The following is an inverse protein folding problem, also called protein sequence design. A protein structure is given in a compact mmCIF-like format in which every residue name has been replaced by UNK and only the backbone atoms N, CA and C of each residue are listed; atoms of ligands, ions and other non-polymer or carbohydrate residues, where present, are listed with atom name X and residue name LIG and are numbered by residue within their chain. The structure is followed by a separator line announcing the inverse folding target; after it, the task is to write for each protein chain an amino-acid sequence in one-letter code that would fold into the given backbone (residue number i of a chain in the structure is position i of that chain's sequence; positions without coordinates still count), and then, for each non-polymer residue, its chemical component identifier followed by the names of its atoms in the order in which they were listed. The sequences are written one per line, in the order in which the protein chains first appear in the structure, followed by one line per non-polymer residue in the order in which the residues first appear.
data_IF_708271946669
#
_entry.id   IF_708271946669
#
_cell.length_a   1.000
_cell.length_b   1.000
_cell.length_c   1.000
_cell.angle_alpha   90.00
_cell.angle_beta   90.00
_cell.angle_gamma   90.00
#
_symmetry.space_group_name_H-M   'P 1'
#
loop_
_entity.id
_entity.type
_entity.pdbx_description
1 polymer ?
#
# COMPACT_ATOMS: atom_id res chain seq x y z
N UNK A 1 -19.04 -2.35 -5.97
CA UNK A 1 -17.06 -3.50 -5.54
C UNK A 1 -16.26 -2.75 -5.50
N UNK A 2 -15.67 -2.81 -6.86
CA UNK A 2 -13.93 -2.53 -7.41
C UNK A 2 -13.75 -1.06 -7.37
N UNK A 3 -14.76 -0.27 -6.95
CA UNK A 3 -14.48 0.99 -6.50
C UNK A 3 -14.01 1.01 -4.87
N UNK A 4 -14.89 0.61 -3.91
CA UNK A 4 -14.99 0.95 -2.57
C UNK A 4 -13.50 0.08 -2.04
N UNK A 5 -13.42 -1.28 -2.61
CA UNK A 5 -12.61 -2.07 -2.57
C UNK A 5 -10.76 -0.96 -2.96
N UNK A 6 -10.51 -0.42 -4.05
CA UNK A 6 -9.75 0.50 -4.38
C UNK A 6 -9.70 1.74 -3.07
N UNK A 7 -10.85 2.41 -2.93
CA UNK A 7 -10.63 3.53 -1.89
C UNK A 7 -10.48 3.20 -0.35
N UNK A 8 -10.73 1.47 -0.58
CA UNK A 8 -10.13 1.19 1.40
C UNK A 8 -8.64 0.27 1.02
N UNK A 9 -8.21 0.38 0.01
CA UNK A 9 -7.21 -0.53 -0.54
C UNK A 9 -6.03 -0.67 0.83
N UNK A 10 -5.97 0.31 1.73
CA UNK A 10 -5.48 0.23 2.51
C UNK A 10 -5.45 -0.24 4.15
N UNK A 11 -7.17 -0.73 3.71
CA UNK A 11 -7.61 -1.15 5.06
C UNK A 11 -8.01 -3.03 4.50
N UNK A 12 -7.70 -2.71 3.49
CA UNK A 12 -7.68 -4.37 2.92
C UNK A 12 -6.17 -5.08 3.63
N UNK A 13 -5.13 -4.18 3.99
CA UNK A 13 -4.22 -4.91 4.43
C UNK A 13 -4.08 -5.36 5.70
N UNK A 14 -5.14 -4.24 6.76
CA UNK A 14 -5.71 -4.77 8.17
C UNK A 14 -6.27 -6.39 8.01
N UNK A 15 -7.12 -6.76 7.07
CA UNK A 15 -7.70 -7.96 7.01
C UNK A 15 -6.59 -9.14 7.43
N UNK A 16 -5.70 -8.70 6.03
CA UNK A 16 -4.21 -9.89 6.17
C UNK A 16 -3.13 -9.32 7.41
N UNK A 17 -3.41 -8.64 7.94
CA UNK A 17 -2.37 -8.97 9.29
C UNK A 17 -3.42 -9.03 10.39
N UNK A 18 -4.80 -9.57 10.61
CA UNK A 18 -5.32 -10.29 11.41
C UNK A 18 -4.69 -11.59 11.40
N UNK A 19 -4.85 -12.39 10.84
CA UNK A 19 -4.27 -13.56 10.74
C UNK A 19 -2.84 -13.56 11.92
N UNK A 20 -2.25 -12.42 10.99
CA UNK A 20 -0.70 -12.68 11.53
C UNK A 20 -0.96 -12.54 12.92
N UNK A 21 -1.27 -11.45 13.98
CA UNK A 21 -1.84 -11.03 14.84
C UNK A 21 -1.82 -11.64 15.82
N UNK A 22 -3.54 -12.74 15.33
CA UNK A 22 -4.23 -13.66 16.35
C UNK A 22 -2.95 -14.72 16.39
N UNK A 23 -1.75 -15.15 15.57
CA UNK A 23 -1.48 -16.14 15.40
C UNK A 23 -0.40 -15.65 16.62
N UNK A 24 0.47 -14.67 16.48
CA UNK A 24 1.38 -14.16 17.66
C UNK A 24 0.78 -14.16 19.40
N UNK A 25 -0.05 -14.20 19.30
CA UNK A 25 -0.69 -14.46 20.51
C UNK A 25 -1.20 -16.12 20.80
N UNK A 26 -1.43 -16.76 19.86
CA UNK A 26 -2.05 -18.10 20.18
C UNK A 26 -0.81 -19.11 19.79
N UNK A 27 0.18 -19.21 19.13
CA UNK A 27 1.35 -19.93 18.53
C UNK A 27 2.35 -20.38 19.26
N UNK A 28 2.78 -20.99 19.16
CA UNK A 28 4.19 -21.77 19.87
C UNK A 28 5.26 -20.79 19.36
N UNK A 29 6.69 -20.32 20.43
CA UNK A 29 7.71 -19.73 19.74
C UNK A 29 8.03 -20.03 18.23
N UNK A 30 8.46 -19.36 16.94
CA UNK A 30 9.14 -19.84 16.25
C UNK A 30 10.38 -20.35 16.06
N UNK A 31 10.56 -21.41 15.62
CA UNK A 31 11.91 -22.23 15.44
C UNK A 31 12.98 -21.33 14.57
N UNK A 32 14.41 -21.65 15.06
CA UNK A 32 15.75 -20.84 14.05
C UNK A 32 15.33 -20.78 12.45
N UNK A 33 15.01 -21.59 11.94
CA UNK A 33 15.14 -21.63 10.56
C UNK A 33 13.73 -20.73 9.94
N UNK A 34 12.92 -20.75 11.01
CA UNK A 34 11.33 -19.73 11.25
C UNK A 34 12.14 -17.98 11.07
N UNK A 35 12.52 -18.48 11.90
CA UNK A 35 13.39 -16.70 12.03
C UNK A 35 14.13 -16.23 11.32
N UNK A 36 14.59 -17.15 10.77
CA UNK A 36 15.52 -17.15 9.81
C UNK A 36 14.82 -16.83 8.56
N UNK A 37 14.12 -17.49 7.67
CA UNK A 37 13.47 -17.51 6.48
C UNK A 37 12.43 -16.17 6.96
N UNK A 38 11.38 -15.74 8.08
CA UNK A 38 11.30 -14.66 8.20
C UNK A 38 11.72 -13.31 7.58
N UNK A 39 13.20 -13.22 8.43
CA UNK A 39 14.14 -11.99 8.01
C UNK A 39 14.74 -12.37 6.60
N UNK A 40 14.46 -13.07 6.23
CA UNK A 40 14.87 -13.20 4.69
C UNK A 40 13.92 -12.91 3.60
N UNK A 41 12.62 -13.32 4.39
CA UNK A 41 11.29 -12.26 3.29
C UNK A 41 10.97 -10.94 3.48
N UNK A 42 11.19 -10.37 4.96
CA UNK A 42 11.14 -9.17 5.01
C UNK A 42 12.20 -8.28 4.17
N UNK A 43 13.54 -8.90 4.39
CA UNK A 43 14.56 -7.98 3.46
C UNK A 43 14.01 -7.86 2.17
N UNK A 44 13.78 -9.42 1.47
CA UNK A 44 13.26 -9.72 -0.34
C UNK A 44 12.09 -8.96 -0.35
N UNK A 45 10.93 -8.72 0.55
CA UNK A 45 9.99 -7.89 0.31
C UNK A 45 10.10 -6.81 0.32
N UNK A 46 11.42 -5.62 1.14
CA UNK A 46 11.69 -4.61 1.06
C UNK A 46 12.39 -4.25 0.27
N UNK A 47 13.42 -4.62 0.17
CA UNK A 47 14.05 -4.54 -1.41
C UNK A 47 13.71 -4.45 -2.49
N UNK A 48 12.49 -5.30 -2.79
CA UNK A 48 11.67 -5.43 -4.06
C UNK A 48 10.76 -4.16 -3.80
N UNK A 49 9.78 -3.54 -2.36
CA UNK A 49 9.46 -2.71 -2.39
C UNK A 49 10.22 -0.97 -3.20
N UNK A 50 11.27 -1.26 -2.78
CA UNK A 50 11.89 -0.06 -2.51
C UNK A 50 12.50 0.10 -4.33
N UNK A 51 12.64 -0.96 -4.70
CA UNK A 51 13.00 -1.21 -6.56
C UNK A 51 11.71 -0.25 -7.10
N UNK A 52 10.89 -0.92 -6.71
CA UNK A 52 9.55 -0.64 -7.39
C UNK A 52 9.16 0.55 -7.20
N UNK A 53 9.21 1.39 -6.28
CA UNK A 53 8.71 2.53 -5.91
C UNK A 53 10.01 3.43 -6.37
N UNK A 54 11.28 2.92 -6.86
CA UNK A 54 12.02 3.80 -7.07
C UNK A 54 12.11 3.86 -8.87
N UNK A 55 11.20 3.32 -9.39
CA UNK A 55 11.08 3.02 -10.91
C UNK A 55 9.50 3.59 -11.25
N UNK A 56 8.53 3.54 -10.27
CA UNK A 56 7.79 4.56 -10.19
C UNK A 56 7.37 6.33 -10.05
N UNK A 57 8.79 6.76 -9.93
CA UNK A 57 8.48 8.25 -9.79
C UNK A 57 7.88 8.88 -8.76
N UNK A 58 8.09 10.15 -9.23
CA UNK A 58 6.96 10.77 -8.11
C UNK A 58 5.41 9.75 -8.60
N UNK A 59 5.29 9.32 -9.34
CA UNK A 59 3.95 8.91 -9.84
C UNK A 59 3.77 7.57 -9.03
N UNK A 60 4.28 7.27 -7.91
CA UNK A 60 4.28 6.17 -6.63
C UNK A 60 2.69 6.40 -6.23
N UNK A 61 1.72 7.03 -6.40
CA UNK A 61 0.46 7.30 -6.18
C UNK A 61 -0.12 7.16 -7.42
N UNK A 62 0.30 7.23 -8.23
CA UNK A 62 -0.54 6.88 -10.00
C UNK A 62 -0.31 5.21 -10.61
N UNK A 63 -1.28 4.39 -9.98
CA UNK A 63 -2.65 4.23 -10.63
C UNK A 63 -4.11 5.18 -10.81
N UNK A 64 -3.48 6.69 -10.72
CA UNK A 64 -4.44 7.45 -11.13
C UNK A 64 -4.06 7.24 -12.58
N UNK A 65 -5.13 7.73 -13.63
CA UNK A 65 -5.82 8.33 -14.45
C UNK A 65 -4.45 9.62 -14.71
N UNK A 66 -4.00 9.90 -15.46
CA UNK A 66 -2.95 11.72 -15.53
C UNK A 66 -1.29 11.50 -14.66
N UNK A 67 -0.69 10.11 -14.91
CA UNK A 67 0.59 10.49 -14.70
C UNK A 67 1.23 10.82 -16.43
N UNK A 68 1.65 12.11 -16.95
CA UNK A 68 2.09 12.20 -18.25
C UNK A 68 3.59 11.42 -18.65
N UNK A 69 3.85 11.13 -18.15
CA UNK A 69 4.82 10.37 -18.04
C UNK A 69 5.31 8.73 -18.26
N UNK A 70 4.35 8.03 -19.10
CA UNK A 70 4.35 6.90 -19.93
C UNK A 70 4.21 5.88 -18.68
N UNK A 71 4.42 4.27 -19.92
CA UNK A 71 4.01 3.04 -19.04
C UNK A 71 5.09 2.59 -18.59
N UNK A 72 5.64 2.48 -17.00
CA UNK A 72 6.86 1.86 -16.79
C UNK A 72 6.91 0.20 -16.66
N UNK A 73 7.66 0.05 -17.46
CA UNK A 73 7.49 -2.11 -17.99
C UNK A 73 9.08 -2.33 -17.84
N UNK A 74 9.72 -1.69 -17.51
CA UNK A 74 11.20 -2.00 -16.70
C UNK A 74 11.66 -2.41 -15.71
N UNK A 75 12.51 -3.11 -14.86
CA UNK A 75 12.73 -3.70 -13.59
C UNK A 75 11.65 -4.40 -12.72
N UNK A 76 11.50 -4.19 -11.80
CA UNK A 76 10.23 -4.90 -11.44
C UNK A 76 8.75 -5.26 -12.07
N UNK A 77 8.97 -3.85 -12.60
CA UNK A 77 7.48 -3.95 -13.55
C UNK A 77 7.36 -4.80 -14.81
N UNK A 78 9.11 -5.21 -15.44
CA UNK A 78 8.66 -6.43 -16.46
C UNK A 78 8.70 -7.60 -16.07
N UNK A 79 8.25 -8.04 -15.08
CA UNK A 79 8.30 -9.28 -14.00
C UNK A 79 6.29 -9.57 -13.76
N UNK A 80 6.41 -8.12 -12.93
CA UNK A 80 4.74 -8.20 -12.63
C UNK A 80 4.12 -6.65 -13.03
N UNK A 81 3.29 -6.85 -13.23
CA UNK A 81 2.39 -5.46 -12.98
C UNK A 81 2.23 -4.84 -12.17
N UNK A 82 2.29 -5.85 -10.87
CA UNK A 82 1.64 -5.44 -9.49
C UNK A 82 2.89 -5.92 -8.31
N UNK A 83 3.77 -5.53 -8.90
CA UNK A 83 5.33 -5.98 -8.18
C UNK A 83 5.51 -5.12 -6.57
N UNK A 84 4.90 -4.60 -6.04
CA UNK A 84 4.16 -3.41 -4.72
C UNK A 84 3.49 -4.68 -3.55
N UNK A 85 2.44 -4.83 -4.14
CA UNK A 85 1.07 -5.88 -3.86
C UNK A 85 2.22 -7.28 -3.73
N UNK A 86 2.88 -8.17 -4.49
CA UNK A 86 4.04 -9.13 -4.39
C UNK A 86 4.79 -8.79 -2.62
N UNK A 87 5.21 -7.36 -3.20
CA UNK A 87 6.29 -6.89 -1.83
C UNK A 87 5.24 -7.01 -0.69
N UNK A 88 4.25 -6.51 -0.58
CA UNK A 88 3.45 -6.55 0.54
C UNK A 88 3.30 -7.79 0.99
N UNK A 89 2.91 -9.20 0.55
CA UNK A 89 2.58 -10.38 0.72
C UNK A 89 3.98 -10.60 1.13
N UNK A 90 5.01 -10.86 0.33
CA UNK A 90 6.64 -10.95 1.24
C UNK A 90 6.92 -10.78 2.72
N UNK A 91 6.53 -9.26 2.90
CA UNK A 91 6.75 -8.78 3.92
C UNK A 91 5.78 -9.54 4.84
N UNK A 92 4.31 -9.75 4.62
CA UNK A 92 3.22 -10.23 5.29
C UNK A 92 3.45 -11.48 5.96
N UNK A 93 4.08 -12.28 4.71
CA UNK A 93 4.52 -14.03 5.22
C UNK A 93 5.62 -13.67 6.41
N UNK A 94 6.82 -12.81 5.85
CA UNK A 94 7.80 -12.73 7.20
C UNK A 94 7.31 -12.41 8.22
N UNK A 95 6.80 -11.80 8.41
CA UNK A 95 6.00 -11.79 9.83
C UNK A 95 5.13 -12.79 10.58
N UNK A 96 4.55 -13.31 9.37
CA UNK A 96 3.92 -14.56 9.55
C UNK A 96 4.98 -15.61 10.33
N UNK A 97 6.33 -15.77 9.86
CA UNK A 97 7.52 -16.76 10.16
C UNK A 97 7.99 -16.53 11.48
N UNK A 98 8.09 -14.58 11.48
CA UNK A 98 8.97 -14.37 12.79
C UNK A 98 7.77 -14.88 13.91
N UNK A 99 5.81 -15.07 13.77
CA UNK A 99 4.94 -15.20 14.27
C UNK A 99 5.18 -16.60 14.70
N UNK A 100 5.54 -17.80 13.98
CA UNK A 100 5.61 -18.77 14.65
C UNK A 100 4.40 -19.72 13.52
N UNK A 101 4.19 -18.82 12.41
CA UNK A 101 2.74 -19.17 11.69
C UNK A 101 3.65 -20.21 10.46
N UNK A 102 3.78 -20.90 10.51
CA UNK A 102 4.57 -21.79 8.95
C UNK A 102 4.00 -21.95 7.96
N UNK A 103 2.66 -22.78 8.35
CA UNK A 103 1.52 -22.70 7.65
C UNK A 103 0.78 -21.64 6.72
N UNK A 104 0.57 -20.85 7.79
CA UNK A 104 0.08 -18.96 7.49
C UNK A 104 0.63 -18.56 6.53
N UNK A 105 2.13 -18.56 6.47
CA UNK A 105 3.38 -17.67 5.98
C UNK A 105 3.05 -18.38 4.34
N UNK A 106 2.94 -19.75 3.69
CA UNK A 106 2.85 -20.29 2.67
C UNK A 106 1.52 -19.96 2.02
N UNK A 107 0.16 -19.17 2.68
CA UNK A 107 -1.29 -18.73 2.16
C UNK A 107 -0.74 -17.23 2.24
N UNK A 108 -0.50 -16.62 2.73
CA UNK A 108 -0.35 -15.13 3.07
C UNK A 108 0.05 -13.94 1.33
N UNK A 109 0.76 -14.98 0.88
CA UNK A 109 1.35 -14.29 -0.25
C UNK A 109 0.45 -14.60 -1.63
N UNK A 110 -0.13 -15.60 -2.00
CA UNK A 110 -1.39 -16.05 -2.90
C UNK A 110 -2.67 -15.47 -2.57
N UNK A 111 -3.04 -15.25 -0.67
CA UNK A 111 -3.68 -14.64 -0.17
C UNK A 111 -3.80 -12.95 -0.46
N UNK A 112 -2.74 -12.12 -0.19
CA UNK A 112 -2.26 -10.93 -0.76
C UNK A 112 -2.55 -10.82 -2.02
N UNK A 113 -2.42 -11.66 -2.93
CA UNK A 113 -2.43 -11.74 -5.00
C UNK A 113 -4.25 -11.46 -4.72
N UNK A 114 -4.98 -12.31 -3.87
CA UNK A 114 -6.56 -12.42 -3.98
C UNK A 114 -7.13 -11.39 -3.55
N UNK A 115 -6.74 -10.82 -2.12
CA UNK A 115 -7.28 -9.53 -1.61
C UNK A 115 -7.30 -8.62 -2.19
N UNK A 116 -5.96 -8.16 -3.05
CA UNK A 116 -5.69 -7.03 -4.00
C UNK A 116 -6.25 -6.83 -5.68
N UNK A 117 -6.59 -8.41 -5.67
CA UNK A 117 -7.51 -8.89 -7.64
C UNK A 117 -8.43 -7.44 -7.34
N UNK A 118 -9.44 -7.19 -6.75
CA UNK A 118 -9.84 -6.33 -7.22
C UNK A 118 -9.98 -4.81 -7.50
N UNK A 119 -8.54 -4.36 -6.49
CA UNK A 119 -8.16 -3.22 -7.00
C UNK A 119 -7.68 -2.70 -8.00
N UNK A 120 -6.63 -3.93 -8.22
CA UNK A 120 -5.76 -3.98 -9.81
C UNK A 120 -7.03 -4.10 -10.70
N UNK A 121 -7.70 -4.68 -10.63
CA UNK A 121 -8.44 -4.81 -11.97
C UNK A 121 -9.27 -3.29 -11.87
N UNK A 122 -9.34 -2.52 -10.90
CA UNK A 122 -10.43 -1.15 -10.83
C UNK A 122 -8.96 -0.47 -11.82
N UNK A 123 -7.68 -0.32 -11.24
CA UNK A 123 -6.31 0.08 -11.50
C UNK A 123 -6.25 0.31 -13.20
N UNK A 124 -6.18 -1.13 -13.69
CA UNK A 124 -5.68 -1.58 -15.15
C UNK A 124 -7.57 -0.93 -16.05
N UNK A 125 -7.84 -1.00 -15.35
CA UNK A 125 -9.11 -0.35 -16.18
C UNK A 125 -9.60 0.68 -16.18
N UNK A 126 -9.28 1.54 -15.31
CA UNK A 126 -8.82 3.48 -14.97
C UNK A 126 -7.53 3.87 -15.95
N UNK A 127 -6.69 3.15 -15.87
CA UNK A 127 -5.62 3.46 -16.94
C UNK A 127 -6.03 3.24 -18.43
N UNK A 128 -6.71 2.27 -18.55
CA UNK A 128 -7.17 1.64 -20.09
C UNK A 128 -8.25 2.99 -20.43
N UNK A 129 -8.86 3.58 -19.26
CA UNK A 129 -9.82 4.32 -19.78
C UNK A 129 -9.24 5.92 -19.84
N UNK A 130 -8.29 6.12 -19.18
CA UNK A 130 -6.97 6.91 -19.53
C UNK A 130 -6.37 7.17 -21.08
N UNK A 131 -6.72 6.42 -21.81
CA UNK A 131 -6.08 6.53 -23.18
C UNK A 131 -4.68 6.23 -23.60
N UNK A 132 -4.06 5.64 -22.81
CA UNK A 132 -2.79 4.81 -22.99
C UNK A 132 -2.83 3.66 -23.45
N UNK A 133 -2.63 3.99 -24.69
CA UNK A 133 -2.24 2.81 -25.20
C UNK A 133 -1.57 1.83 -26.01
N UNK A 134 0.01 2.26 -25.21
CA UNK A 134 0.94 1.57 -25.16
C UNK A 134 0.84 1.28 -23.60
N UNK A 135 -0.35 0.77 -22.88
CA UNK A 135 -0.32 -0.09 -21.96
C UNK A 135 -1.19 -1.22 -22.11
N UNK A 136 -2.17 -1.37 -23.44
CA UNK A 136 -2.58 -2.38 -23.76
C UNK A 136 -1.62 -3.59 -24.10
N UNK A 137 -0.25 -2.89 -25.37
CA UNK A 137 0.59 -3.49 -25.07
C UNK A 137 1.60 -4.37 -23.97
N UNK A 138 1.74 -3.86 -23.34
CA UNK A 138 2.23 -4.11 -21.71
C UNK A 138 1.53 -4.90 -20.93
N UNK A 139 -0.03 -5.21 -21.17
CA UNK A 139 -0.55 -5.94 -20.35
C UNK A 139 -0.61 -7.32 -20.71
N UNK A 140 -0.30 -7.60 -22.35
CA UNK A 140 -0.31 -8.72 -23.39
C UNK A 140 1.44 -9.12 -23.26
N UNK A 141 2.21 -8.46 -22.55
CA UNK A 141 3.66 -9.02 -22.50
C UNK A 141 3.71 -9.14 -21.03
N UNK A 142 3.16 -8.40 -19.93
CA UNK A 142 3.77 -9.09 -18.68
C UNK A 142 2.60 -9.15 -17.88
N UNK A 143 2.40 -10.56 -17.15
CA UNK A 143 1.45 -10.87 -16.35
C UNK A 143 1.46 -10.09 -14.95
N UNK A 144 0.31 -10.32 -14.62
CA UNK A 144 -0.26 -9.88 -13.21
C UNK A 144 0.15 -9.91 -11.97
N UNK A 145 0.62 -10.97 -11.98
CA UNK A 145 1.55 -11.14 -10.59
C UNK A 145 2.94 -11.35 -11.23
N UNK A 146 3.16 -12.71 -11.21
CA UNK A 146 4.48 -13.10 -11.59
C UNK A 146 4.94 -13.70 -13.33
N UNK A 147 5.71 -13.44 -13.47
CA UNK A 147 6.20 -13.99 -15.07
C UNK A 147 7.41 -13.80 -15.54
N UNK A 148 8.21 -14.28 -16.65
CA UNK A 148 9.52 -14.16 -16.92
C UNK A 148 9.27 -12.40 -17.85
N UNK A 149 10.29 -11.78 -17.52
CA UNK A 149 10.25 -10.89 -18.71
C UNK A 149 10.86 -10.99 -19.41
N UNK A 150 9.93 -10.10 -20.66
CA UNK A 150 10.14 -9.97 -21.99
C UNK A 150 11.09 -9.01 -22.23
N UNK A 151 11.87 -9.19 -23.18
CA UNK A 151 12.86 -7.85 -23.48
C UNK A 151 12.26 -6.80 -23.78
N UNK A 152 11.85 -5.99 -23.23
CA UNK A 152 11.51 -4.15 -23.86
C UNK A 152 12.85 -3.58 -24.20
N UNK A 153 12.75 -2.83 -25.57
CA UNK A 153 13.72 -1.97 -25.77
C UNK A 153 14.10 -0.53 -24.79
N UNK A 154 14.86 -0.88 -24.29
CA UNK A 154 15.10 0.49 -22.94
C UNK A 154 15.28 1.37 -23.48
N UNK A 155 14.17 2.52 -23.78
CA UNK A 155 13.99 3.81 -23.49
C UNK A 155 14.47 4.49 -22.24
N UNK A 156 15.77 5.38 -22.33
CA UNK A 156 16.37 5.73 -21.56
C UNK A 156 15.41 5.88 -19.85
N UNK A 157 15.50 5.22 -18.83
CA UNK A 157 14.21 5.26 -17.97
C UNK A 157 15.16 6.18 -17.08
N UNK A 158 13.85 7.05 -16.95
CA UNK A 158 13.55 8.26 -15.42
C UNK A 158 13.73 7.99 -14.30
N UNK A 159 15.12 7.27 -13.24
CA UNK A 159 14.72 6.93 -12.20
C UNK A 159 14.73 8.14 -10.90
N UNK A 160 13.74 7.54 -9.99
CA UNK A 160 14.05 8.52 -9.01
C UNK A 160 15.06 8.32 -8.07
N UNK A 161 15.83 9.37 -7.94
CA UNK A 161 17.13 9.26 -6.93
C UNK A 161 16.55 8.60 -5.34
N UNK A 162 17.85 7.85 -4.60
CA UNK A 162 17.25 6.82 -3.31
C UNK A 162 17.14 7.86 -2.30
N UNK A 163 17.04 9.11 -2.06
CA UNK A 163 16.89 10.49 -1.64
C UNK A 163 15.25 10.81 -1.08
N UNK A 164 14.92 10.53 -2.87
CA UNK A 164 13.30 10.94 -2.94
C UNK A 164 12.37 9.79 -2.53
N UNK A 165 12.64 8.47 -2.85
CA UNK A 165 12.67 6.98 -2.53
C UNK A 165 12.40 6.64 -1.05
N UNK A 166 13.81 7.02 -0.66
CA UNK A 166 13.59 7.00 1.20
C UNK A 166 12.69 8.19 2.16
N UNK A 167 13.06 9.31 0.98
CA UNK A 167 11.83 10.32 1.94
C UNK A 167 10.22 10.19 2.02
N UNK A 168 9.93 9.31 0.71
CA UNK A 168 8.21 8.59 0.60
C UNK A 168 8.06 7.30 1.14
N UNK A 169 9.28 6.67 1.03
CA UNK A 169 8.79 5.39 2.29
C UNK A 169 9.43 5.57 4.09
N UNK A 170 9.48 6.73 4.62
CA UNK A 170 10.46 6.89 5.04
C UNK A 170 9.88 6.00 6.40
N UNK A 171 8.92 5.23 6.37
CA UNK A 171 8.20 5.11 7.67
C UNK A 171 8.38 3.38 7.52
N UNK A 172 9.10 2.74 6.01
CA UNK A 172 8.85 1.36 5.62
C UNK A 172 10.41 0.63 6.96
N UNK A 173 11.11 1.15 6.60
CA UNK A 173 12.33 0.37 7.36
C UNK A 173 11.97 0.51 8.72
N UNK A 174 11.58 1.32 9.30
CA UNK A 174 11.51 1.47 10.89
C UNK A 174 10.48 0.78 11.22
N UNK A 175 9.57 0.94 10.44
CA UNK A 175 8.16 0.33 10.69
C UNK A 175 8.30 -1.59 10.82
N UNK A 176 9.14 -2.18 9.93
CA UNK A 176 9.40 -3.26 9.76
C UNK A 176 10.32 -3.58 11.20
N UNK A 177 11.15 -2.86 11.73
CA UNK A 177 12.49 -3.34 12.72
C UNK A 177 11.29 -3.17 13.80
N UNK A 178 10.25 -2.04 13.74
CA UNK A 178 9.67 -2.08 15.45
C UNK A 178 8.89 -3.47 15.26
N UNK A 179 8.27 -3.43 14.25
CA UNK A 179 7.06 -4.96 14.32
C UNK A 179 7.55 -6.17 14.06
N UNK A 180 8.80 -6.35 13.95
CA UNK A 180 9.92 -7.61 14.09
C UNK A 180 10.20 -8.01 15.28
N UNK A 181 10.71 -6.22 15.86
CA UNK A 181 10.96 -6.51 17.42
C UNK A 181 9.73 -6.91 18.50
N UNK A 182 8.75 -5.93 18.25
CA UNK A 182 7.69 -6.36 18.88
C UNK A 182 6.97 -7.98 18.98
N UNK A 183 7.00 -8.21 17.57
CA UNK A 183 6.42 -9.77 17.55
C UNK A 183 7.63 -11.18 17.93
N UNK A 184 9.08 -10.80 18.00
CA UNK A 184 9.96 -11.33 18.57
C UNK A 184 9.83 -11.24 20.15
N UNK A 185 9.96 -10.05 20.68
CA UNK A 185 9.61 -9.89 22.23
C UNK A 185 8.48 -10.46 22.87
N UNK A 186 7.42 -10.30 22.06
CA UNK A 186 5.82 -11.38 22.25
C UNK A 186 5.91 -12.56 22.35
N UNK A 187 6.71 -13.39 20.97
CA UNK A 187 7.05 -14.52 21.03
C UNK A 187 7.94 -15.56 22.38
N UNK A 188 9.13 -14.63 22.90
CA UNK A 188 10.01 -14.56 23.79
C UNK A 188 8.78 -14.63 24.90
N UNK A 189 7.98 -13.94 25.06
CA UNK A 189 7.04 -13.71 26.56
C UNK A 189 7.54 -12.72 27.47
N UNK A 190 8.58 -11.71 26.72
CA UNK A 190 9.22 -10.35 27.25
C UNK A 190 8.50 -9.83 27.44
N UNK A 191 6.94 -9.44 26.41
CA UNK A 191 5.81 -8.85 26.92
C UNK A 191 5.03 -9.54 27.17
N UNK A 192 4.02 -9.08 28.37
CA UNK A 192 2.81 -10.56 28.16
C UNK A 192 1.53 -10.18 27.84
N UNK A 193 1.74 -10.61 26.31
CA UNK A 193 0.80 -10.08 25.25
C UNK A 193 0.05 -11.31 25.67
N UNK A 194 0.67 -12.76 25.58
CA UNK A 194 0.02 -13.55 25.62
C UNK A 194 -1.03 -13.59 26.95
N UNK A 195 -0.66 -13.32 28.02
CA UNK A 195 -1.54 -13.61 29.34
C UNK A 195 -2.23 -12.40 29.62
N UNK A 196 -1.67 -11.05 28.78
CA UNK A 196 -2.87 -9.98 28.74
C UNK A 196 -4.20 -10.64 27.88
N UNK A 197 -3.83 -10.94 27.27
CA UNK A 197 -4.76 -11.55 25.95
C UNK A 197 -5.77 -13.12 26.81
N UNK A 198 -5.17 -13.84 27.38
CA UNK A 198 -5.76 -14.75 28.00
C UNK A 198 -6.18 -14.19 29.48
N UNK A 199 -5.76 -13.37 30.41
CA UNK A 199 -6.77 -12.65 31.27
C UNK A 199 -7.87 -11.96 31.09
N UNK A 200 -7.86 -11.11 29.39
CA UNK A 200 -8.81 -10.41 29.05
C UNK A 200 -10.09 -11.65 28.53
N UNK A 201 -9.88 -12.62 27.87
CA UNK A 201 -10.32 -13.40 27.85
C UNK A 201 -11.38 -14.83 29.21
N UNK A 202 -10.45 -14.62 30.01
CA UNK A 202 -11.08 -14.98 31.39
C UNK A 202 -12.22 -14.15 31.99
N UNK A 203 -11.91 -12.84 31.90
CA UNK A 203 -12.71 -11.52 32.32
C UNK A 203 -13.84 -11.44 31.43
N UNK A 204 -13.86 -12.07 30.18
CA UNK A 204 -14.88 -11.72 29.01
C UNK A 204 -15.50 -12.73 28.55
N UNK A 205 -14.55 -13.49 28.23
CA UNK A 205 -15.63 -15.14 27.71
C UNK A 205 -15.27 -14.82 25.91
N UNK A 206 -14.18 -13.28 25.66
CA UNK A 206 -14.03 -13.66 24.47
C UNK A 206 -12.44 -14.04 23.81
N UNK A 207 -12.25 -14.93 23.33
CA UNK A 207 -11.23 -15.71 22.73
C UNK A 207 -10.00 -14.55 21.85
N UNK A 208 -9.20 -14.73 22.65
CA UNK A 208 -8.15 -13.89 22.22
C UNK A 208 -7.73 -13.62 20.66
N UNK A 209 -8.28 -14.34 19.95
CA UNK A 209 -8.11 -14.53 18.67
C UNK A 209 -10.02 -13.16 18.29
N UNK A 210 -10.45 -13.40 18.52
CA UNK A 210 -11.82 -12.87 18.33
C UNK A 210 -11.57 -11.04 18.80
N UNK A 211 -10.94 -11.29 19.98
CA UNK A 211 -10.52 -9.76 20.83
C UNK A 211 -9.36 -9.25 20.07
N UNK A 212 -8.66 -9.69 19.33
CA UNK A 212 -7.53 -9.07 18.52
C UNK A 212 -7.90 -8.74 16.75
N UNK A 213 -9.38 -9.04 16.59
CA UNK A 213 -9.82 -9.22 15.48
C UNK A 213 -10.81 -7.83 15.51
N UNK A 214 -11.49 -7.51 16.41
CA UNK A 214 -12.52 -6.19 16.67
C UNK A 214 -11.29 -5.02 16.91
N UNK A 215 -9.87 -5.25 17.60
CA UNK A 215 -9.09 -4.17 17.32
C UNK A 215 -8.83 -3.73 16.48
N UNK A 216 -8.35 -4.84 15.27
CA UNK A 216 -8.01 -4.49 13.92
C UNK A 216 -9.43 -3.33 13.16
N UNK A 217 -10.14 -4.24 13.50
CA UNK A 217 -11.89 -3.80 12.64
C UNK A 217 -12.44 -2.18 13.22
N UNK A 218 -11.88 -2.11 14.64
CA UNK A 218 -11.77 -0.47 15.17
C UNK A 218 -10.47 0.25 14.49
N UNK A 219 -9.72 -0.70 14.13
CA UNK A 219 -8.20 0.36 13.48
C UNK A 219 -8.74 0.52 11.73
N UNK A 220 -9.37 -0.34 11.28
CA UNK A 220 -9.73 -0.05 10.31
C UNK A 220 -10.98 0.81 9.41
N UNK A 221 -12.03 0.67 10.39
CA UNK A 221 -12.57 1.78 10.42
C UNK A 221 -12.33 3.15 10.91
N UNK A 222 -11.39 3.49 11.39
CA UNK A 222 -10.60 4.77 12.34
C UNK A 222 -10.01 5.53 10.79
N UNK A 223 -9.22 4.17 10.13
CA UNK A 223 -8.72 4.99 9.24
C UNK A 223 -9.24 5.03 7.83
N UNK A 224 -10.23 4.38 7.82
CA UNK A 224 -11.12 4.41 6.58
C UNK A 224 -12.15 5.63 6.61
N UNK A 225 -12.40 6.22 8.00
CA UNK A 225 -12.68 7.45 8.65
C UNK A 225 -11.34 8.64 8.20
N UNK A 226 -10.58 8.55 8.40
CA UNK A 226 -9.38 9.29 8.33
C UNK A 226 -9.48 9.50 6.58
N UNK A 227 -9.32 8.31 5.94
CA UNK A 227 -9.58 8.79 4.36
C UNK A 227 -10.74 9.75 3.92
N UNK A 228 -11.84 9.18 4.36
CA UNK A 228 -13.28 10.22 3.83
C UNK A 228 -12.92 11.79 4.18
N UNK A 229 -12.23 11.37 5.71
CA UNK A 229 -11.85 13.63 6.16
C UNK A 229 -11.28 14.02 5.28
N UNK A 230 -10.42 12.78 4.83
CA UNK A 230 -8.93 13.81 3.80
C UNK A 230 -9.24 14.05 2.81
N UNK A 231 -10.20 13.69 2.19
CA UNK A 231 -11.24 13.50 0.71
C UNK A 231 -11.78 14.87 1.09
N UNK A 232 -13.11 14.96 1.51
CA UNK A 232 -13.52 16.19 1.88
C UNK A 232 -12.96 17.18 2.07
N UNK A 233 -11.59 17.09 2.41
CA UNK A 233 -11.01 18.71 2.65
C UNK A 233 -10.02 19.13 1.70
N UNK A 234 -9.55 17.66 0.50
CA UNK A 234 -8.93 17.87 -0.64
C UNK A 234 -10.36 18.91 -1.08
N UNK A 235 -11.76 18.37 -1.29
CA UNK A 235 -12.81 18.60 -2.37
C UNK A 235 -12.98 20.19 -1.95
N UNK A 236 -13.44 20.22 -0.90
CA UNK A 236 -13.54 21.83 -0.13
C UNK A 236 -12.48 22.49 -0.49
N UNK A 237 -10.79 22.28 -0.62
CA UNK A 237 -10.05 23.00 -0.85
C UNK A 237 -9.97 23.14 -2.55
N UNK A 238 -10.66 22.41 -3.27
CA UNK A 238 -10.39 22.90 -4.46
C UNK A 238 -11.61 23.40 -4.73
N UNK A 239 -12.80 23.18 -4.20
CA UNK A 239 -13.86 24.42 -4.93
C UNK A 239 -13.59 25.49 -4.08
N UNK A 240 -12.79 25.65 -2.93
CA UNK A 240 -12.75 27.05 -2.64
C UNK A 240 -11.62 28.02 -3.72
N UNK A 241 -10.37 26.69 -3.86
CA UNK A 241 -9.53 27.16 -5.27
C UNK A 241 -10.24 28.00 -6.41
N UNK A 242 -10.92 26.73 -7.08
CA UNK A 242 -12.38 27.10 -8.05
C UNK A 242 -12.70 28.31 -7.84
N UNK A 243 -13.37 29.07 -6.98
CA UNK A 243 -14.23 30.07 -6.65
C UNK A 243 -13.03 31.09 -6.58
N UNK A 244 -12.44 31.23 -5.66
CA UNK A 244 -11.42 32.00 -5.41
C UNK A 244 -10.86 32.29 -7.74
N UNK A 245 -10.82 31.41 -8.23
CA UNK A 245 -9.91 31.79 -9.25
C UNK A 245 -11.24 32.09 -10.52
N UNK A 246 -12.56 31.82 -10.01
CA UNK A 246 -13.86 32.57 -10.66
C UNK A 246 -13.77 34.24 -10.59
N UNK A 247 -13.77 34.48 -9.13
CA UNK A 247 -13.86 35.91 -8.47
C UNK A 247 -13.18 36.61 -8.97
N UNK A 248 -11.03 35.53 -9.48
CA UNK A 248 -10.06 37.08 -9.72
C UNK A 248 -10.83 36.97 -11.46
N UNK A 249 -11.38 35.92 -12.29
CA UNK A 249 -11.84 36.11 -13.73
C UNK A 249 -12.52 37.30 -13.86
N UNK A 250 -13.83 37.61 -12.97
CA UNK A 250 -14.79 38.56 -13.12
C UNK A 250 -13.85 40.14 -12.88
N UNK A 251 -12.77 40.17 -12.71
CA UNK A 251 -11.78 41.55 -12.46
C UNK A 251 -12.12 41.92 -14.31
N UNK A 252 -12.67 42.09 -14.49
CA UNK A 252 -12.62 42.76 -15.82
C UNK A 252 -11.67 43.78 -15.96
N UNK A 253 -10.37 44.11 -17.21
CA UNK A 253 -9.52 45.18 -16.97
C UNK A 253 -9.84 46.33 -18.02
N UNK A 254 -11.25 45.94 -18.67
CA UNK A 254 -12.37 46.85 -19.56
C UNK A 254 -12.57 48.38 -19.21
N UNK A 255 -12.63 48.25 -17.68
CA UNK A 255 -13.03 49.61 -17.15
C UNK A 255 -12.34 50.29 -16.76
N UNK A 256 -11.28 49.74 -16.54
CA UNK A 256 -9.72 51.23 -16.18
C UNK A 256 -9.64 51.98 -17.60
N UNK A 257 -10.37 51.27 -18.56
CA UNK A 257 -9.50 52.06 -19.68
C UNK A 257 -10.62 53.25 -20.22
N UNK A 258 -11.83 53.23 -19.64
CA UNK A 258 -13.00 54.13 -20.11
C UNK A 258 -13.03 55.43 -18.87
N UNK A 259 -11.85 55.63 -18.20
CA UNK A 259 -12.00 56.53 -17.12
C UNK A 259 -10.85 57.52 -17.06
N UNK A 260 -9.50 57.09 -18.18
CA UNK A 260 -8.48 57.51 -18.23
C UNK A 260 -8.74 58.70 -20.07
N UNK A 261 -10.28 58.64 -20.57
CA UNK A 261 -9.92 59.10 -21.76
C UNK A 261 -10.88 60.65 -21.91
N UNK A 262 -11.39 61.31 -20.24
CA UNK A 262 -12.05 62.33 -20.08
C UNK A 262 -11.51 63.58 -19.57
N UNK A 263 -10.30 63.85 -19.13
CA UNK A 263 -9.05 64.53 -19.34
C UNK A 263 -8.30 65.31 -20.17
#
# INVERSE_FOLDING_TARGET
MLEIAFRHRSSLVLVLVWPVLAWTVVAPPATPLFLGLGAALLVAGACLRLAAARCLGKGARVHRAGAREGVVDWGPYAWSRNPLYIAAGLILAGFSCLAGGEWLSLLLLPGTCLVYMPVVIHEEASIRAGGHEEYASYLTRVPRWIGLPRRAEETSPTRSPWSEVFRREKGLIPGLVLSSGAIVLAQRGIVPLRSLFESAHTATGVPPAAAAAVLLAVGAVINSVGIERKRHRREARRAAQAAAAAAAGDGDPSLESASAQEH
#
